data_IF_948350667632
#
_entry.id   IF_948350667632
#
_cell.length_a   1.000
_cell.length_b   1.000
_cell.length_c   1.000
_cell.angle_alpha   90.00
_cell.angle_beta   90.00
_cell.angle_gamma   90.00
#
_symmetry.space_group_name_H-M   'P 1'
#
loop_
_entity.id
_entity.type
_entity.pdbx_description
1 polymer ?
#
# COMPACT_ATOMS: atom_id res chain seq x y z
N UNK A 1 -11.57 -4.74 -8.04
CA UNK A 1 -10.81 -3.29 -7.10
C UNK A 1 -10.07 -2.92 -7.56
N UNK A 2 -9.76 -1.45 -7.51
CA UNK A 2 -8.55 -0.81 -8.20
C UNK A 2 -7.65 -1.31 -7.11
N UNK A 3 -6.28 -1.93 -7.31
CA UNK A 3 -5.57 -2.52 -5.61
C UNK A 3 -4.54 -0.90 -5.83
N UNK A 4 -4.61 -0.59 -4.21
CA UNK A 4 -3.72 0.30 -4.06
C UNK A 4 -2.72 -0.20 -2.95
N UNK A 5 -1.16 0.01 -2.95
CA UNK A 5 0.06 -0.47 -2.37
C UNK A 5 0.55 0.85 -1.38
N UNK A 6 0.25 0.70 -0.08
CA UNK A 6 1.02 1.31 0.66
C UNK A 6 2.26 1.13 1.55
N UNK A 7 3.35 1.88 1.02
CA UNK A 7 4.91 1.50 1.35
C UNK A 7 4.96 1.27 2.75
N UNK A 8 4.19 1.95 3.95
CA UNK A 8 4.62 1.60 5.36
C UNK A 8 3.57 1.47 5.75
N UNK A 9 3.35 0.73 7.19
CA UNK A 9 2.09 1.03 8.75
C UNK A 9 1.66 2.87 8.61
N UNK A 10 0.56 2.48 8.12
CA UNK A 10 -0.49 4.33 8.60
C UNK A 10 -1.12 4.07 9.81
N UNK A 11 -1.83 5.18 9.93
CA UNK A 11 -2.90 5.10 11.19
C UNK A 11 -4.66 4.23 10.74
N UNK A 12 -4.83 3.18 11.12
CA UNK A 12 -6.08 2.35 10.56
C UNK A 12 -6.78 3.53 10.27
N UNK A 13 -7.28 4.54 10.35
CA UNK A 13 -8.08 5.45 9.70
C UNK A 13 -8.04 5.69 8.63
N UNK A 14 -6.99 5.69 7.97
CA UNK A 14 -6.61 5.92 6.63
C UNK A 14 -6.43 4.77 5.48
N UNK A 15 -6.45 3.52 6.20
CA UNK A 15 -6.88 1.93 5.63
C UNK A 15 -8.15 1.80 5.84
N UNK A 16 -9.37 2.08 6.89
CA UNK A 16 -10.72 1.85 6.56
C UNK A 16 -11.44 2.61 5.56
N UNK A 17 -10.51 4.23 5.32
CA UNK A 17 -11.40 5.11 4.37
C UNK A 17 -10.99 4.46 2.84
N UNK A 18 -9.94 3.90 2.99
CA UNK A 18 -9.98 3.38 1.34
C UNK A 18 -10.70 1.77 0.57
N UNK A 19 -10.57 1.06 1.86
CA UNK A 19 -11.57 -0.19 1.88
C UNK A 19 -13.28 0.13 2.10
N UNK A 20 -13.30 1.05 3.16
CA UNK A 20 -15.01 1.96 2.55
C UNK A 20 -14.87 2.66 0.80
N UNK A 21 -14.00 3.07 0.56
CA UNK A 21 -14.59 3.40 -0.84
C UNK A 21 -13.93 2.64 -2.02
N UNK A 22 -14.18 1.18 -1.15
CA UNK A 22 -13.86 -0.15 -2.35
C UNK A 22 -12.79 -0.29 -3.15
N UNK A 23 -11.86 -0.30 -3.07
CA UNK A 23 -10.59 -0.08 -2.94
C UNK A 23 -9.98 -1.20 -2.16
N UNK A 24 -8.92 -2.55 -2.89
CA UNK A 24 -7.76 -3.41 -2.32
C UNK A 24 -6.98 -3.19 -1.72
N UNK A 25 -6.99 -2.97 -0.78
CA UNK A 25 -5.22 -2.55 -0.02
C UNK A 25 -4.30 -3.41 0.81
N UNK A 26 -3.72 -3.66 -0.33
CA UNK A 26 -2.20 -4.04 0.42
C UNK A 26 -1.28 -3.19 1.19
N UNK A 27 -1.01 -3.30 2.79
CA UNK A 27 0.19 -2.31 3.52
C UNK A 27 1.86 -3.29 3.95
N UNK A 28 2.38 -2.31 3.40
CA UNK A 28 3.75 -2.94 3.49
C UNK A 28 3.92 -2.81 5.05
N UNK A 29 4.56 -4.34 5.29
CA UNK A 29 4.74 -4.92 7.20
C UNK A 29 6.71 -4.87 7.06
N UNK A 30 7.13 -4.14 6.15
CA UNK A 30 8.44 -3.91 6.39
C UNK A 30 8.94 -2.29 7.49
N UNK A 31 9.79 -2.70 8.18
CA UNK A 31 10.25 -1.46 8.78
C UNK A 31 11.27 -0.77 8.29
N UNK A 32 10.69 0.30 8.17
CA UNK A 32 12.21 1.24 7.43
C UNK A 32 11.73 1.75 6.16
N UNK A 33 12.89 1.91 5.26
CA UNK A 33 12.77 2.58 4.17
C UNK A 33 12.76 0.56 3.12
N UNK A 34 11.54 0.83 2.47
CA UNK A 34 11.42 -0.52 1.54
C UNK A 34 12.38 -0.48 0.55
N UNK A 35 13.19 -1.59 0.13
CA UNK A 35 14.49 -1.72 -0.75
C UNK A 35 13.78 -1.67 -2.31
N UNK A 36 14.55 -1.31 -3.05
CA UNK A 36 14.38 -1.15 -4.52
C UNK A 36 13.31 -2.22 -5.14
N UNK A 37 14.36 -3.55 -5.15
CA UNK A 37 13.58 -4.33 -5.40
C UNK A 37 12.49 -5.23 -4.82
N UNK A 38 12.10 -4.86 -3.92
CA UNK A 38 11.02 -5.21 -2.97
C UNK A 38 9.61 -4.25 -3.39
N UNK A 39 9.99 -3.19 -3.60
CA UNK A 39 8.81 -2.53 -4.16
C UNK A 39 9.00 -3.03 -5.21
N UNK A 40 9.98 -2.83 -6.19
CA UNK A 40 9.34 -2.95 -7.35
C UNK A 40 8.39 -4.61 -7.67
N UNK A 41 8.80 -5.50 -6.53
CA UNK A 41 8.09 -6.55 -6.83
C UNK A 41 6.48 -6.02 -6.33
N UNK A 42 6.28 -5.42 -5.16
CA UNK A 42 5.18 -5.43 -4.75
C UNK A 42 4.03 -4.59 -5.50
N UNK A 43 4.41 -3.23 -6.16
CA UNK A 43 3.75 -2.67 -6.52
C UNK A 43 3.24 -3.51 -8.33
N UNK A 44 3.76 -4.23 -8.47
CA UNK A 44 3.17 -5.19 -10.05
C UNK A 44 1.91 -5.58 -9.88
N UNK A 45 1.01 -4.80 -11.08
CA UNK A 45 -0.14 -4.94 -10.35
C UNK A 45 -0.77 -3.90 -9.80
N UNK A 46 -0.38 -2.87 -9.11
CA UNK A 46 -1.21 -2.00 -7.89
C UNK A 46 -1.54 -1.10 -9.53
N UNK A 47 -2.83 -0.79 -8.93
CA UNK A 47 -2.94 0.91 -9.61
C UNK A 47 -2.71 2.27 -9.53
N UNK A 48 -2.31 1.94 -7.94
CA UNK A 48 -2.30 2.88 -6.74
C UNK A 48 -1.23 2.60 -6.05
N UNK A 49 -0.22 3.92 -5.78
CA UNK A 49 1.28 3.96 -4.79
C UNK A 49 1.23 4.77 -3.65
N UNK A 50 0.99 4.73 -2.68
CA UNK A 50 0.63 5.85 -1.63
C UNK A 50 2.26 5.75 -0.71
N UNK A 51 3.53 7.00 -1.77
CA UNK A 51 4.50 6.82 -0.52
C UNK A 51 4.43 7.48 0.51
N UNK A 52 4.90 7.16 1.50
CA UNK A 52 5.69 7.77 2.95
C UNK A 52 6.96 8.07 3.06
#
# INVERSE_FOLDING_TARGET
MPKVFVTRQIPESGIKLLREANFEVEVSDFDGVLPREQLLQKVKGADAILSL
#
